data_IF_112115650695
#
_entry.id   IF_112115650695
#
_cell.length_a   1.000
_cell.length_b   1.000
_cell.length_c   1.000
_cell.angle_alpha   90.00
_cell.angle_beta   90.00
_cell.angle_gamma   90.00
#
_symmetry.space_group_name_H-M   'P 1'
#
loop_
_entity.id
_entity.type
_entity.pdbx_description
1 polymer ?
#
# COMPACT_ATOMS: atom_id res chain seq x y z
N UNK A 1 -51.09 25.61 37.76
CA UNK A 1 -49.56 25.98 38.28
C UNK A 1 -48.54 25.27 36.91
N UNK A 2 -47.89 26.72 36.50
CA UNK A 2 -46.36 25.84 35.07
C UNK A 2 -45.69 26.76 35.24
N UNK A 3 -45.18 25.30 35.27
CA UNK A 3 -43.32 25.50 35.78
C UNK A 3 -43.04 26.08 34.98
N UNK A 4 -42.12 27.41 35.03
CA UNK A 4 -40.90 27.99 33.85
C UNK A 4 -39.95 27.55 33.97
N UNK A 5 -40.12 26.92 33.04
CA UNK A 5 -38.64 26.10 32.75
C UNK A 5 -37.84 27.06 32.39
N UNK A 6 -36.67 27.18 33.22
CA UNK A 6 -35.07 28.22 33.07
C UNK A 6 -34.43 27.02 31.99
N UNK A 7 -34.40 27.70 30.77
CA UNK A 7 -33.77 27.41 29.54
C UNK A 7 -32.23 28.09 29.87
N UNK A 8 -30.99 27.41 30.69
CA UNK A 8 -29.99 28.37 30.40
C UNK A 8 -29.10 28.21 29.55
N UNK A 9 -29.26 29.00 28.76
CA UNK A 9 -28.41 29.66 27.52
C UNK A 9 -26.76 29.27 27.95
N UNK A 10 -26.20 28.16 28.14
CA UNK A 10 -24.38 27.64 28.43
C UNK A 10 -24.32 28.25 27.19
N UNK A 11 -24.23 29.22 26.89
CA UNK A 11 -23.34 30.02 25.89
C UNK A 11 -21.94 29.59 25.84
N UNK A 12 -21.76 28.88 24.47
CA UNK A 12 -20.11 28.18 24.52
C UNK A 12 -19.05 29.19 24.76
N UNK A 13 -18.40 28.46 25.83
CA UNK A 13 -17.33 29.78 26.47
C UNK A 13 -16.48 29.85 25.23
N UNK A 14 -15.45 30.81 25.43
CA UNK A 14 -15.06 31.89 23.98
C UNK A 14 -13.52 30.56 24.36
N UNK A 15 -13.04 30.10 25.26
CA UNK A 15 -12.37 28.79 25.21
C UNK A 15 -12.19 27.86 24.15
N UNK A 16 -13.91 27.24 24.53
CA UNK A 16 -14.62 26.30 23.92
C UNK A 16 -14.76 26.66 22.20
N UNK A 17 -14.64 27.96 21.87
CA UNK A 17 -14.54 28.35 20.65
C UNK A 17 -13.65 28.50 19.74
N UNK A 18 -12.44 28.83 20.48
CA UNK A 18 -11.12 28.86 20.11
C UNK A 18 -10.68 27.31 20.13
N UNK A 19 -10.66 26.28 20.95
CA UNK A 19 -10.59 24.55 21.20
C UNK A 19 -11.27 24.08 19.61
N UNK A 20 -11.94 24.63 19.41
CA UNK A 20 -13.20 23.90 18.40
C UNK A 20 -12.68 24.26 16.60
N UNK A 21 -11.67 25.85 16.97
CA UNK A 21 -11.12 26.27 15.62
C UNK A 21 -9.72 25.88 15.36
N UNK A 22 -8.95 25.61 16.39
CA UNK A 22 -7.69 24.94 16.45
C UNK A 22 -7.77 23.63 16.00
N UNK A 23 -8.88 22.50 16.59
CA UNK A 23 -8.86 21.39 15.57
C UNK A 23 -9.71 21.24 14.38
N UNK A 24 -10.55 22.29 14.39
CA UNK A 24 -10.85 22.49 12.44
C UNK A 24 -10.15 22.73 11.61
N UNK A 25 -8.92 23.63 12.42
CA UNK A 25 -7.74 24.12 11.43
C UNK A 25 -6.71 23.11 11.22
N UNK A 26 -6.63 21.83 11.98
CA UNK A 26 -5.40 20.99 12.22
C UNK A 26 -6.18 20.08 11.05
N UNK A 27 -7.18 19.79 11.17
CA UNK A 27 -8.23 18.09 10.64
C UNK A 27 -7.93 18.86 9.19
N UNK A 28 -8.04 20.15 8.80
CA UNK A 28 -7.55 21.04 7.44
C UNK A 28 -6.63 20.77 6.99
N UNK A 29 -5.27 20.88 7.67
CA UNK A 29 -4.28 20.93 7.26
C UNK A 29 -3.54 19.40 7.18
N UNK A 30 -4.31 17.86 8.07
CA UNK A 30 -4.00 16.88 7.41
C UNK A 30 -5.07 16.38 6.40
N UNK A 31 -6.17 17.18 5.81
CA UNK A 31 -6.53 17.11 4.74
C UNK A 31 -5.94 17.31 3.39
N UNK A 32 -5.37 18.90 3.52
CA UNK A 32 -4.29 19.21 2.66
C UNK A 32 -3.44 18.44 2.39
N UNK A 33 -2.23 18.05 3.48
CA UNK A 33 -1.37 17.22 3.14
C UNK A 33 -1.81 16.12 2.85
N UNK A 34 -2.63 14.98 3.00
CA UNK A 34 -2.71 14.01 2.25
C UNK A 34 -3.68 14.16 1.03
N UNK A 35 -4.67 15.31 0.53
CA UNK A 35 -4.30 15.38 -1.10
C UNK A 35 -3.56 15.64 -1.55
N UNK A 36 -2.23 16.22 -1.17
CA UNK A 36 -1.00 16.72 -1.61
C UNK A 36 -0.50 15.09 -2.10
N UNK A 37 0.08 14.59 -1.02
CA UNK A 37 0.43 13.45 -1.38
C UNK A 37 -0.33 12.61 -2.35
N UNK A 38 -1.67 12.69 -2.52
CA UNK A 38 -2.42 11.44 -3.67
C UNK A 38 -2.32 12.54 -5.08
N UNK A 39 -1.76 13.64 -4.32
CA UNK A 39 -1.93 14.44 -6.54
C UNK A 39 -0.78 14.11 -6.61
N UNK A 40 0.67 13.74 -5.95
CA UNK A 40 1.59 13.18 -6.49
C UNK A 40 2.32 12.00 -6.77
N UNK A 41 1.12 11.36 -6.65
CA UNK A 41 0.96 9.90 -6.99
C UNK A 41 0.63 9.67 -8.41
N UNK A 42 -0.60 10.29 -8.47
CA UNK A 42 -0.83 9.86 -9.39
C UNK A 42 -0.38 10.48 -10.77
N UNK A 43 -0.27 10.21 -11.60
CA UNK A 43 0.68 10.61 -12.78
C UNK A 43 0.18 11.81 -13.40
N UNK A 44 -1.43 11.60 -14.35
CA UNK A 44 -1.97 12.35 -14.94
C UNK A 44 -2.05 13.51 -14.35
N UNK A 45 -1.93 13.39 -13.38
CA UNK A 45 -2.55 14.84 -12.31
C UNK A 45 -1.28 15.72 -11.76
N UNK A 46 -0.61 15.50 -11.78
CA UNK A 46 1.16 15.11 -10.52
C UNK A 46 1.73 16.72 -11.42
N UNK A 47 1.73 16.64 -12.40
CA UNK A 47 2.27 17.77 -13.50
C UNK A 47 1.32 18.75 -13.63
N UNK A 48 0.24 18.65 -13.83
CA UNK A 48 -0.89 20.02 -14.13
C UNK A 48 -0.70 21.13 -12.94
N UNK A 49 -0.65 22.42 -13.52
CA UNK A 49 -1.06 23.47 -12.33
C UNK A 49 -2.07 23.76 -11.80
N UNK A 50 -3.57 23.36 -12.19
CA UNK A 50 -5.02 23.28 -11.68
C UNK A 50 -5.78 22.35 -12.04
N UNK A 51 -5.46 21.61 -10.69
CA UNK A 51 -6.97 20.52 -10.72
C UNK A 51 -7.40 20.86 -9.72
N UNK A 52 -9.15 20.48 -9.93
CA UNK A 52 -9.67 19.79 -8.82
C UNK A 52 -9.62 18.63 -7.85
N UNK A 53 -10.60 19.00 -6.18
CA UNK A 53 -10.31 17.94 -5.85
C UNK A 53 -10.64 16.03 -6.38
N UNK A 54 -12.22 16.86 -6.54
CA UNK A 54 -13.05 15.78 -7.49
C UNK A 54 -12.00 14.80 -8.60
N UNK A 55 -11.16 15.59 -9.38
CA UNK A 55 -10.57 15.69 -10.37
C UNK A 55 -9.71 14.54 -10.01
N UNK A 56 -8.42 15.29 -8.82
CA UNK A 56 -7.55 14.04 -8.24
C UNK A 56 -8.05 12.59 -8.03
N UNK A 57 -9.01 12.53 -7.32
CA UNK A 57 -9.92 11.30 -6.58
C UNK A 57 -10.38 10.07 -8.02
N UNK A 58 -10.87 10.99 -9.09
CA UNK A 58 -11.32 10.07 -10.05
C UNK A 58 -10.10 9.56 -11.05
N UNK A 59 -9.19 10.40 -11.11
CA UNK A 59 -7.75 10.01 -11.69
C UNK A 59 -7.34 9.01 -10.69
N UNK A 60 -7.19 9.09 -9.65
CA UNK A 60 -6.71 8.13 -8.50
C UNK A 60 -7.37 6.42 -8.94
N UNK A 61 -8.94 6.84 -9.26
CA UNK A 61 -9.53 5.54 -9.01
C UNK A 61 -8.92 4.30 -10.32
N UNK A 62 -9.00 5.66 -11.55
CA UNK A 62 -7.76 5.27 -12.82
C UNK A 62 -6.90 4.35 -12.63
N UNK A 63 -5.66 5.58 -12.20
CA UNK A 63 -4.66 4.78 -11.83
C UNK A 63 -4.39 3.37 -11.31
N UNK A 64 -5.66 3.26 -10.03
CA UNK A 64 -5.52 2.08 -9.18
C UNK A 64 -6.10 0.84 -10.09
N UNK A 65 -7.36 1.20 -11.10
CA UNK A 65 -7.48 0.62 -12.03
C UNK A 65 -6.53 -0.50 -12.97
N UNK A 66 -5.84 0.71 -13.67
CA UNK A 66 -4.81 0.41 -13.98
C UNK A 66 -3.67 -0.26 -14.01
N UNK A 67 -3.01 -0.25 -12.67
CA UNK A 67 -2.30 -0.62 -12.13
C UNK A 67 -2.27 -2.24 -11.67
N UNK A 68 -3.76 -2.35 -11.13
CA UNK A 68 -4.36 -3.36 -11.02
C UNK A 68 -4.34 -4.41 -12.13
N UNK A 69 -5.11 -4.22 -13.44
CA UNK A 69 -5.11 -4.42 -14.55
C UNK A 69 -3.49 -5.04 -15.05
N UNK A 70 -2.65 -4.32 -14.89
CA UNK A 70 -1.09 -4.19 -15.34
C UNK A 70 -0.34 -5.58 -14.74
N UNK A 71 -0.75 -5.39 -13.17
CA UNK A 71 -0.40 -6.53 -12.47
C UNK A 71 -1.07 -7.96 -13.14
N UNK A 72 -1.95 -8.64 -12.95
CA UNK A 72 -2.97 -9.26 -13.27
C UNK A 72 -2.32 -9.80 -14.58
N UNK A 73 -2.26 -8.95 -15.85
CA UNK A 73 -1.68 -9.06 -17.08
C UNK A 73 -0.18 -10.12 -17.21
N UNK A 74 0.58 -9.55 -15.91
CA UNK A 74 1.69 -9.81 -15.80
C UNK A 74 1.76 -11.16 -15.42
N UNK A 75 0.99 -12.16 -14.30
CA UNK A 75 0.76 -12.89 -13.72
C UNK A 75 0.12 -13.84 -14.60
N UNK A 76 -0.70 -13.34 -15.99
CA UNK A 76 -1.17 -14.38 -17.20
C UNK A 76 0.06 -14.74 -17.30
N UNK A 77 0.94 -13.61 -18.19
CA UNK A 77 2.16 -13.97 -19.08
C UNK A 77 3.01 -15.32 -18.74
N UNK A 78 3.50 -14.78 -16.80
CA UNK A 78 4.14 -15.75 -16.77
C UNK A 78 3.38 -17.15 -16.36
N UNK A 79 2.29 -17.72 -15.99
CA UNK A 79 1.70 -18.58 -16.20
C UNK A 79 1.66 -19.09 -17.80
N UNK A 80 1.64 -18.87 -18.89
CA UNK A 80 0.99 -18.94 -20.01
C UNK A 80 2.59 -19.26 -20.45
N UNK A 81 3.99 -18.71 -20.13
CA UNK A 81 5.08 -18.71 -20.38
C UNK A 81 5.54 -20.28 -19.75
N UNK A 82 5.33 -20.44 -18.45
CA UNK A 82 5.69 -21.80 -17.84
C UNK A 82 4.77 -23.04 -18.05
N UNK A 83 3.44 -22.96 -18.83
CA UNK A 83 2.37 -23.99 -19.51
C UNK A 83 3.08 -23.99 -20.92
N UNK A 84 3.42 -23.15 -21.57
CA UNK A 84 3.84 -23.37 -22.96
C UNK A 84 5.39 -24.24 -23.07
N UNK A 85 6.31 -23.83 -21.67
CA UNK A 85 7.44 -24.25 -21.65
C UNK A 85 7.13 -25.80 -21.21
N UNK A 86 6.17 -26.19 -20.24
CA UNK A 86 5.84 -27.38 -19.59
C UNK A 86 5.41 -28.19 -20.73
N UNK A 87 4.60 -27.99 -21.65
CA UNK A 87 3.73 -28.46 -23.03
C UNK A 87 5.36 -28.88 -23.87
N UNK A 88 5.69 -27.66 -24.05
CA UNK A 88 6.92 -28.07 -24.88
C UNK A 88 7.96 -28.97 -24.48
N UNK A 89 8.16 -29.37 -23.31
CA UNK A 89 9.14 -30.67 -22.79
C UNK A 89 8.11 -31.82 -22.64
N UNK A 90 7.31 -31.82 -22.43
CA UNK A 90 5.94 -33.13 -22.58
C UNK A 90 5.73 -33.56 -23.81
N UNK A 91 5.85 -32.58 -24.97
CA UNK A 91 5.25 -33.24 -25.79
C UNK A 91 6.94 -33.63 -26.89
N UNK A 92 8.59 -33.17 -25.77
CA UNK A 92 10.10 -33.33 -26.17
C UNK A 92 10.10 -34.95 -25.94
N UNK A 93 9.45 -35.16 -24.81
CA UNK A 93 9.56 -36.78 -23.87
C UNK A 93 9.03 -37.47 -24.55
N UNK A 94 7.64 -37.70 -25.37
CA UNK A 94 7.05 -38.75 -25.61
C UNK A 94 7.53 -39.10 -27.58
N UNK A 95 8.34 -38.56 -28.26
CA UNK A 95 8.73 -38.64 -29.37
C UNK A 95 9.99 -39.69 -29.42
N UNK A 96 10.78 -40.24 -28.62
CA UNK A 96 12.17 -40.88 -28.49
C UNK A 96 11.52 -42.15 -27.38
N UNK A 97 10.62 -43.45 -27.92
CA UNK A 97 11.07 -44.42 -27.54
C UNK A 97 12.68 -44.89 -26.83
N UNK A 98 12.91 -44.91 -25.51
CA UNK A 98 14.28 -45.21 -25.12
C UNK A 98 14.74 -46.53 -25.27
N UNK A 99 15.56 -47.37 -26.19
CA UNK A 99 16.52 -48.99 -25.42
C UNK A 99 16.86 -48.02 -24.11
N UNK A 100 16.86 -49.21 -23.38
CA UNK A 100 17.83 -48.81 -21.95
C UNK A 100 19.32 -49.10 -22.05
N UNK A 101 20.27 -49.10 -20.77
CA UNK A 101 20.43 -47.11 -20.49
C UNK A 101 22.20 -47.53 -20.24
N UNK A 102 23.17 -46.81 -20.25
CA UNK A 102 24.40 -46.85 -19.48
C UNK A 102 24.92 -45.74 -19.27
N UNK A 103 25.08 -45.94 -17.94
CA UNK A 103 26.77 -44.83 -17.06
C UNK A 103 26.90 -43.59 -17.18
N UNK A 104 26.35 -43.98 -15.38
CA UNK A 104 27.34 -43.07 -14.91
C UNK A 104 27.91 -41.62 -14.80
N UNK A 105 27.67 -40.24 -14.15
CA UNK A 105 28.60 -39.15 -13.81
C UNK A 105 27.93 -37.95 -13.48
N UNK A 106 28.44 -38.01 -12.22
CA UNK A 106 27.56 -36.83 -10.82
C UNK A 106 29.17 -36.68 -10.76
N UNK A 107 29.23 -35.37 -10.24
CA UNK A 107 28.76 -33.95 -9.85
C UNK A 107 30.05 -33.24 -10.15
N UNK A 108 29.51 -31.60 -9.62
CA UNK A 108 28.76 -30.84 -8.86
C UNK A 108 28.49 -29.40 -9.03
N UNK A 109 26.98 -29.38 -7.63
CA UNK A 109 26.36 -28.67 -7.40
C UNK A 109 27.14 -26.95 -6.84
N UNK A 110 27.04 -26.14 -7.12
CA UNK A 110 27.63 -24.90 -6.78
C UNK A 110 26.34 -24.67 -5.90
N UNK A 111 26.71 -24.47 -4.23
CA UNK A 111 26.08 -23.37 -3.44
C UNK A 111 26.34 -22.16 -3.14
N UNK A 112 25.09 -21.34 -3.71
CA UNK A 112 25.33 -20.32 -3.12
C UNK A 112 24.25 -19.76 -1.90
N UNK A 113 25.37 -18.91 -1.10
CA UNK A 113 25.33 -18.77 0.32
C UNK A 113 24.39 -17.55 0.18
N UNK A 114 22.88 -17.61 0.94
CA UNK A 114 22.20 -16.73 1.46
C UNK A 114 22.73 -15.49 2.71
N UNK A 115 22.80 -14.25 2.02
CA UNK A 115 23.11 -13.17 2.39
C UNK A 115 22.37 -12.93 3.61
N UNK A 116 22.90 -12.84 4.89
CA UNK A 116 21.80 -12.38 6.20
C UNK A 116 21.61 -10.58 5.97
N UNK A 117 20.06 -10.37 5.92
CA UNK A 117 19.71 -8.86 6.11
C UNK A 117 19.46 -8.94 7.58
N UNK A 118 20.65 -8.19 8.59
CA UNK A 118 20.07 -7.44 9.57
C UNK A 118 19.10 -6.47 9.81
N UNK A 119 18.17 -6.26 9.60
CA UNK A 119 17.52 -5.16 10.30
C UNK A 119 17.05 -4.71 11.47
N UNK A 120 17.70 -3.96 11.71
CA UNK A 120 17.16 -3.18 13.13
C UNK A 120 16.02 -2.77 13.16
N UNK A 121 15.34 -3.32 14.28
CA UNK A 121 14.03 -2.98 14.54
C UNK A 121 14.78 -1.74 15.58
N UNK A 122 15.07 -0.18 14.90
CA UNK A 122 14.07 0.63 16.04
C UNK A 122 12.56 0.73 16.58
N UNK A 123 12.67 0.85 17.75
CA UNK A 123 11.47 0.67 18.36
C UNK A 123 11.46 2.45 18.56
N UNK A 124 10.38 2.78 18.23
CA UNK A 124 10.05 4.00 18.29
C UNK A 124 10.19 4.55 19.74
N UNK A 125 10.32 5.95 20.73
CA UNK A 125 10.55 5.54 22.23
C UNK A 125 9.42 6.49 22.88
N UNK A 126 8.54 6.86 22.08
CA UNK A 126 7.17 7.35 22.45
C UNK A 126 6.53 5.84 23.26
N UNK A 127 6.43 5.24 23.86
CA UNK A 127 6.21 4.13 25.08
C UNK A 127 6.68 4.74 26.11
N UNK A 128 7.51 5.68 26.80
CA UNK A 128 8.13 5.78 28.24
C UNK A 128 6.96 6.93 28.12
N UNK A 129 5.54 5.87 28.80
CA UNK A 129 5.20 7.13 30.08
C UNK A 129 5.64 6.88 31.57
N UNK A 130 6.28 8.51 31.53
CA UNK A 130 7.27 8.81 33.12
C UNK A 130 5.96 8.75 33.76
N UNK A 131 5.72 7.78 34.85
CA UNK A 131 5.04 7.50 36.03
C UNK A 131 5.84 8.40 37.03
N UNK A 132 5.27 9.49 37.15
CA UNK A 132 5.39 10.13 38.98
C UNK A 132 5.49 9.59 40.23
N UNK A 133 6.39 9.05 40.54
CA UNK A 133 6.12 8.86 42.38
C UNK A 133 5.69 9.60 43.01
N UNK A 134 4.79 9.47 43.60
CA UNK A 134 4.46 10.30 45.13
C UNK A 134 5.27 10.60 46.14
#
# INVERSE_FOLDING_TARGET
>A
MVTMTTYRHHGISAAQVVARRQVRMHLRKIREREYSKLRALVPSVAAQKKVTKVQVIEEAVRYIEELHATLLERFRQQHETVRTFVSRMMTQTSSSAPAAPDNSSVPPFVKRSSSTFEKQRSQPTFLLRKRRKI
#
